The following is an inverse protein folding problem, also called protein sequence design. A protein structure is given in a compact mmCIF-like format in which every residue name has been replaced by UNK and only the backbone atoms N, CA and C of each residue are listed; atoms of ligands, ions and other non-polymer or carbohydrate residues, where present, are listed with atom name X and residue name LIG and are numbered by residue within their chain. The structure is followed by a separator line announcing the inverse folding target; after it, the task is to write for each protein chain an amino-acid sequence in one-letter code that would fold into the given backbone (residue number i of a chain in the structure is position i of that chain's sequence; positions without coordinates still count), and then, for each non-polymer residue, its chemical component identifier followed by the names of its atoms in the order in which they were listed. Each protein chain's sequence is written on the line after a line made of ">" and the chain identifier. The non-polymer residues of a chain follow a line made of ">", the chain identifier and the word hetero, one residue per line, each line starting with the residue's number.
data_IF_119056554613
#
_entry.id   IF_119056554613
#
_cell.length_a   1.000
_cell.length_b   1.000
_cell.length_c   1.000
_cell.angle_alpha   90.00
_cell.angle_beta   90.00
_cell.angle_gamma   90.00
#
_symmetry.space_group_name_H-M   'P 1'
#
loop_
_entity.id
_entity.type
_entity.pdbx_description
1 polymer ?
#
# COMPACT_ATOMS: atom_id res chain seq x y z
N UNK A 1 15.83 -31.87 -28.77
CA UNK A 1 15.34 -32.91 -28.31
C UNK A 1 15.55 -33.13 -26.56
N UNK A 2 16.51 -33.10 -26.36
CA UNK A 2 17.20 -33.31 -24.94
C UNK A 2 15.92 -32.38 -23.64
N UNK A 3 16.26 -30.64 -24.12
CA UNK A 3 15.70 -30.06 -22.60
C UNK A 3 14.06 -30.44 -22.90
N UNK A 4 13.38 -30.57 -24.17
CA UNK A 4 12.32 -30.73 -24.39
C UNK A 4 11.92 -32.10 -23.55
N UNK A 5 12.59 -33.09 -23.95
CA UNK A 5 12.19 -34.33 -23.01
C UNK A 5 12.42 -34.24 -21.43
N UNK A 6 12.77 -33.36 -20.80
CA UNK A 6 13.28 -32.92 -19.64
C UNK A 6 12.23 -32.06 -18.84
N UNK A 7 11.63 -31.32 -20.14
CA UNK A 7 10.62 -30.26 -19.40
C UNK A 7 9.59 -31.41 -19.37
N UNK A 8 9.06 -32.12 -20.34
CA UNK A 8 7.87 -33.12 -20.28
C UNK A 8 7.77 -33.76 -19.25
N UNK A 9 9.10 -34.55 -19.15
CA UNK A 9 9.01 -35.46 -17.62
C UNK A 9 8.78 -34.71 -16.68
N UNK A 10 9.37 -33.37 -16.78
CA UNK A 10 8.93 -32.14 -14.75
C UNK A 10 7.55 -32.28 -15.21
N UNK A 11 6.87 -31.88 -16.35
CA UNK A 11 5.39 -31.95 -16.06
C UNK A 11 4.61 -33.11 -16.00
N UNK A 12 5.17 -34.16 -16.34
CA UNK A 12 4.49 -35.83 -16.15
C UNK A 12 4.51 -35.75 -14.06
N UNK A 13 5.47 -35.82 -14.29
CA UNK A 13 6.06 -35.62 -12.46
C UNK A 13 5.00 -34.74 -11.82
N UNK A 14 4.89 -33.33 -11.98
CA UNK A 14 4.19 -32.30 -11.46
C UNK A 14 2.28 -33.09 -11.39
N UNK A 15 2.23 -33.70 -12.87
CA UNK A 15 0.93 -34.00 -12.80
C UNK A 15 0.43 -35.30 -12.01
N UNK A 16 1.56 -36.29 -11.59
CA UNK A 16 1.52 -37.06 -11.13
C UNK A 16 1.32 -36.47 -9.11
N UNK A 17 2.41 -35.33 -8.95
CA UNK A 17 2.33 -34.95 -7.74
C UNK A 17 0.83 -34.51 -7.14
N UNK A 18 0.48 -33.49 -8.06
CA UNK A 18 -0.92 -33.13 -7.75
C UNK A 18 -2.24 -34.27 -7.64
N UNK A 19 -2.13 -35.24 -8.29
CA UNK A 19 -2.89 -36.37 -8.33
C UNK A 19 -2.67 -37.41 -7.03
N UNK A 20 -1.35 -37.46 -6.53
CA UNK A 20 -1.47 -38.91 -5.08
C UNK A 20 -0.62 -37.62 -3.83
N UNK A 21 -0.46 -36.22 -4.54
CA UNK A 21 -0.16 -35.32 -2.89
C UNK A 21 -0.80 -34.32 -2.43
N UNK A 22 -1.81 -34.22 -1.52
CA UNK A 22 -2.34 -33.33 -0.54
C UNK A 22 -1.56 -31.85 -0.23
N UNK A 23 -2.18 -30.51 -0.43
CA UNK A 23 -1.68 -29.65 0.09
C UNK A 23 -0.37 -29.00 -0.67
N UNK A 24 0.14 -29.33 -2.09
CA UNK A 24 0.71 -27.92 -2.96
C UNK A 24 0.54 -27.34 -2.61
N UNK A 25 1.54 -26.11 -2.24
CA UNK A 25 1.19 -24.63 -2.34
C UNK A 25 1.05 -24.31 -3.46
N UNK A 26 -0.70 -23.75 -4.49
CA UNK A 26 -0.71 -23.33 -5.65
C UNK A 26 -1.12 -21.79 -5.45
N UNK A 27 -1.06 -21.40 -4.42
CA UNK A 27 -1.49 -20.04 -4.45
C UNK A 27 -0.22 -18.79 -4.54
N UNK A 28 -0.85 -17.77 -5.35
CA UNK A 28 -0.11 -16.31 -5.26
C UNK A 28 1.52 -16.48 -6.35
N UNK A 29 1.21 -17.37 -6.97
CA UNK A 29 1.92 -17.00 -8.67
C UNK A 29 1.85 -15.68 -9.18
N UNK A 30 2.26 -14.33 -8.55
CA UNK A 30 2.85 -13.29 -9.14
C UNK A 30 4.37 -13.37 -9.91
N UNK A 31 4.26 -13.07 -11.02
CA UNK A 31 5.67 -12.56 -11.78
C UNK A 31 5.55 -10.92 -10.76
N UNK A 32 6.87 -10.97 -10.55
CA UNK A 32 7.84 -9.87 -9.96
C UNK A 32 8.95 -9.36 -10.58
N UNK A 33 9.28 -9.34 -11.91
CA UNK A 33 10.28 -9.29 -12.21
C UNK A 33 10.13 -8.15 -13.15
N UNK A 34 9.42 -7.20 -13.48
CA UNK A 34 8.93 -5.83 -13.45
C UNK A 34 9.15 -4.90 -12.79
N UNK A 35 9.00 -5.69 -11.01
CA UNK A 35 9.17 -4.69 -9.94
C UNK A 35 10.88 -4.65 -9.70
N UNK A 36 11.38 -5.30 -10.10
CA UNK A 36 12.66 -5.52 -9.78
C UNK A 36 13.63 -4.83 -10.88
N UNK A 37 13.39 -5.23 -11.68
CA UNK A 37 13.99 -4.72 -13.27
C UNK A 37 13.78 -2.70 -12.88
N UNK A 38 12.78 -2.24 -12.51
CA UNK A 38 12.59 -1.17 -11.95
C UNK A 38 13.01 -0.73 -10.65
N UNK A 39 13.49 -1.11 -9.96
CA UNK A 39 14.60 -1.38 -8.54
C UNK A 39 16.11 -1.16 -8.75
N UNK A 40 16.36 -1.91 -10.21
CA UNK A 40 17.54 -2.05 -10.70
C UNK A 40 18.65 -0.60 -10.73
N UNK A 41 17.60 0.39 -10.87
CA UNK A 41 17.86 1.86 -11.54
C UNK A 41 18.08 2.97 -9.62
N UNK A 42 18.98 3.25 -9.28
CA UNK A 42 19.35 3.68 -7.64
C UNK A 42 18.75 5.12 -7.53
N UNK A 43 17.55 4.90 -6.45
CA UNK A 43 16.80 6.31 -6.33
C UNK A 43 15.47 5.64 -6.50
N UNK A 44 14.82 4.79 -7.38
CA UNK A 44 13.83 3.82 -8.09
C UNK A 44 13.14 3.25 -6.81
N UNK A 45 11.66 3.12 -6.64
CA UNK A 45 11.08 2.17 -5.42
C UNK A 45 9.97 1.49 -6.12
N UNK A 46 9.54 0.59 -5.80
CA UNK A 46 8.32 0.12 -6.17
C UNK A 46 6.95 0.32 -5.82
N UNK A 47 6.03 0.19 -6.29
CA UNK A 47 4.70 0.57 -5.44
C UNK A 47 4.51 -0.28 -4.62
N UNK A 48 3.66 -0.13 -3.37
CA UNK A 48 3.41 -0.79 -2.41
C UNK A 48 2.73 -2.40 -2.71
N UNK A 49 2.46 -2.24 -3.90
CA UNK A 49 1.01 -3.29 -4.35
C UNK A 49 2.30 -4.70 -4.62
N UNK A 50 3.67 -3.95 -5.82
CA UNK A 50 4.49 -4.73 -6.22
C UNK A 50 5.57 -5.38 -5.04
N UNK A 51 5.32 -4.46 -3.61
CA UNK A 51 6.02 -5.17 -2.62
C UNK A 51 5.37 -6.31 -2.38
N UNK A 52 3.67 -6.30 -1.79
CA UNK A 52 3.25 -7.10 -1.55
C UNK A 52 2.90 -8.63 -2.22
N UNK A 53 3.13 -8.19 -3.26
CA UNK A 53 2.92 -9.31 -4.58
C UNK A 53 4.27 -9.86 -4.64
N UNK A 54 5.11 -9.58 -4.56
CA UNK A 54 6.86 -10.06 -4.60
C UNK A 54 7.00 -10.96 -3.20
N UNK A 55 6.51 -10.33 -2.23
CA UNK A 55 6.45 -10.83 -0.76
C UNK A 55 5.87 -12.34 -0.77
N UNK A 56 4.34 -12.24 -1.81
CA UNK A 56 3.97 -13.62 -1.29
C UNK A 56 4.39 -14.54 -2.44
N UNK A 57 4.80 -13.89 -3.20
CA UNK A 57 5.20 -15.24 -4.28
C UNK A 57 6.51 -15.32 -3.50
N UNK A 58 7.47 -14.88 -3.23
CA UNK A 58 8.86 -15.08 -2.29
C UNK A 58 8.24 -16.15 -1.13
N UNK A 59 7.26 -16.28 -0.54
CA UNK A 59 6.48 -17.46 0.53
C UNK A 59 5.76 -18.19 -0.25
N UNK A 60 5.43 -18.64 -0.84
CA UNK A 60 5.29 -19.61 -2.49
C UNK A 60 6.03 -20.04 -2.73
N UNK A 61 7.62 -19.69 -2.98
CA UNK A 61 8.41 -20.21 -3.71
C UNK A 61 9.02 -20.77 -2.12
N UNK A 62 9.34 -20.51 -1.17
CA UNK A 62 9.94 -20.95 0.14
C UNK A 62 9.19 -22.42 0.33
N UNK A 63 7.79 -21.76 0.19
CA UNK A 63 6.62 -23.56 0.26
C UNK A 63 7.09 -24.40 -0.52
N UNK A 64 7.33 -24.17 -2.17
CA UNK A 64 7.45 -25.00 -2.86
C UNK A 64 8.56 -25.90 -1.90
N UNK A 65 9.44 -25.08 -2.42
CA UNK A 65 11.30 -25.71 -1.87
C UNK A 65 10.80 -26.54 -0.52
N UNK A 66 10.22 -26.51 -0.07
CA UNK A 66 10.17 -27.22 1.81
C UNK A 66 8.86 -27.90 1.64
N UNK A 67 8.13 -28.36 0.49
CA UNK A 67 7.09 -29.14 0.18
C UNK A 67 8.03 -30.29 -0.65
N UNK A 68 8.49 -29.85 -1.67
CA UNK A 68 9.38 -30.83 -2.48
C UNK A 68 10.59 -31.46 -2.11
N UNK A 69 11.21 -30.81 -0.56
CA UNK A 69 12.26 -31.07 0.17
C UNK A 69 12.12 -32.84 0.66
N UNK A 70 10.66 -32.68 1.09
CA UNK A 70 10.02 -33.92 2.07
C UNK A 70 9.76 -34.90 1.30
N UNK A 71 10.17 -34.75 -0.19
CA UNK A 71 9.17 -35.41 -0.80
C UNK A 71 10.17 -36.81 -1.90
N UNK A 72 10.01 -38.05 -1.87
CA UNK A 72 10.85 -39.08 -2.45
C UNK A 72 11.70 -38.62 -4.04
N UNK A 73 12.89 -38.49 -3.95
CA UNK A 73 13.93 -38.10 -4.90
C UNK A 73 13.51 -38.96 -6.23
N UNK A 74 13.36 -40.47 -6.10
CA UNK A 74 13.54 -41.39 -7.50
C UNK A 74 12.11 -40.69 -7.74
N UNK A 75 10.96 -40.97 -7.00
CA UNK A 75 9.48 -40.52 -7.79
C UNK A 75 9.63 -38.84 -8.81
N UNK A 76 10.85 -37.87 -7.96
CA UNK A 76 10.27 -36.19 -8.64
C UNK A 76 12.20 -35.94 -9.06
N UNK A 77 12.45 -36.89 -9.88
CA UNK A 77 14.10 -35.94 -10.02
C UNK A 77 13.89 -34.86 -10.44
N UNK A 78 12.74 -34.44 -11.42
CA UNK A 78 12.74 -33.28 -12.60
C UNK A 78 12.32 -32.71 -11.72
N UNK A 79 11.08 -32.81 -10.90
CA UNK A 79 10.98 -31.40 -9.69
C UNK A 79 12.33 -30.96 -8.96
N UNK A 80 12.95 -31.96 -8.29
CA UNK A 80 14.27 -31.48 -7.99
C UNK A 80 15.11 -30.62 -8.67
N UNK A 81 15.42 -31.54 -10.06
CA UNK A 81 16.36 -30.51 -10.23
C UNK A 81 16.06 -29.18 -10.49
N UNK A 82 14.67 -28.98 -10.89
CA UNK A 82 13.80 -27.65 -10.89
C UNK A 82 14.32 -26.53 -9.64
N UNK A 83 14.56 -27.43 -8.36
CA UNK A 83 14.34 -26.33 -7.34
C UNK A 83 16.34 -26.40 -6.79
N UNK A 84 17.05 -27.26 -7.33
CA UNK A 84 18.72 -27.00 -7.36
C UNK A 84 18.84 -25.44 -6.95
N UNK A 85 18.90 -24.75 -8.25
CA UNK A 85 19.24 -23.45 -8.24
C UNK A 85 18.57 -22.17 -7.59
N UNK A 86 17.24 -22.76 -7.28
CA UNK A 86 16.97 -21.80 -5.87
C UNK A 86 16.88 -21.32 -5.24
N UNK A 87 17.16 -19.96 -4.37
CA UNK A 87 17.50 -19.91 -3.11
C UNK A 87 16.09 -19.29 -2.25
N UNK A 88 16.34 -19.81 -1.04
CA UNK A 88 14.68 -19.07 -0.20
C UNK A 88 15.88 -17.06 0.31
N UNK A 89 14.89 -16.42 0.11
CA UNK A 89 15.06 -15.27 0.71
C UNK A 89 14.62 -14.73 1.79
N UNK A 90 14.65 -15.39 3.01
CA UNK A 90 13.86 -15.13 4.37
C UNK A 90 13.90 -13.61 4.59
N UNK A 91 14.91 -12.87 4.51
CA UNK A 91 15.65 -10.90 5.04
C UNK A 91 14.77 -10.49 3.85
N UNK A 92 14.77 -10.86 2.80
CA UNK A 92 13.84 -9.83 2.04
C UNK A 92 12.10 -10.08 2.21
N UNK A 93 11.72 -10.97 2.38
CA UNK A 93 10.48 -11.02 3.56
C UNK A 93 10.64 -10.50 4.37
N UNK A 94 10.76 -10.45 5.48
CA UNK A 94 11.50 -10.22 6.44
C UNK A 94 11.49 -8.58 6.48
N UNK A 95 12.25 -7.79 5.68
CA UNK A 95 12.22 -6.55 5.75
C UNK A 95 11.00 -5.88 4.68
N UNK A 96 9.91 -6.86 4.25
CA UNK A 96 9.00 -5.89 3.61
C UNK A 96 7.77 -6.25 4.39
N UNK A 97 8.16 -7.35 4.96
CA UNK A 97 6.87 -7.52 6.47
C UNK A 97 6.76 -6.40 7.49
N UNK A 98 8.49 -5.91 7.87
CA UNK A 98 8.18 -5.17 9.02
C UNK A 98 7.49 -3.43 8.44
N UNK A 99 7.63 -3.29 6.60
CA UNK A 99 7.48 -2.30 6.52
C UNK A 99 5.45 -2.50 5.80
N UNK A 100 4.99 -3.26 5.29
CA UNK A 100 3.54 -3.78 4.61
C UNK A 100 3.08 -4.76 5.76
N UNK A 101 1.70 -4.30 5.81
CA UNK A 101 0.62 -5.12 6.44
C UNK A 101 0.58 -6.33 5.65
N UNK A 102 -0.52 -7.21 6.65
CA UNK A 102 -1.31 -8.17 5.85
C UNK A 102 -2.37 -8.02 4.80
N UNK A 103 -2.54 -6.72 4.39
CA UNK A 103 -3.97 -6.22 3.54
C UNK A 103 -2.72 -4.98 2.32
N UNK A 104 -1.88 -5.21 2.64
CA UNK A 104 -1.28 -4.51 1.69
C UNK A 104 -0.65 -3.23 1.61
N UNK A 105 -0.87 -2.59 3.11
CA UNK A 105 -0.72 -1.27 3.57
C UNK A 105 0.61 -0.77 3.82
N UNK A 106 1.19 0.44 4.13
CA UNK A 106 2.35 0.59 4.91
C UNK A 106 1.62 0.79 6.15
N UNK A 107 2.55 -0.08 7.00
CA UNK A 107 2.27 -0.22 8.49
C UNK A 107 2.67 1.32 9.11
N UNK A 108 1.49 1.75 9.60
CA UNK A 108 1.54 3.00 10.39
C UNK A 108 3.70 3.74 11.67
N UNK A 109 4.20 2.19 12.26
CA UNK A 109 5.16 2.21 12.41
C UNK A 109 6.34 1.91 11.34
N UNK A 110 6.41 1.73 10.02
CA UNK A 110 7.14 1.18 9.19
C UNK A 110 8.05 2.41 9.08
N UNK A 111 8.20 3.60 9.75
CA UNK A 111 9.05 4.19 10.24
C UNK A 111 8.58 4.96 11.56
N UNK A 112 9.32 5.43 12.65
CA UNK A 112 9.46 6.56 13.62
C UNK A 112 8.97 7.87 13.30
N UNK A 113 9.25 8.32 12.13
CA UNK A 113 9.14 9.50 11.31
C UNK A 113 7.16 9.41 10.79
N UNK A 114 7.21 8.56 10.32
CA UNK A 114 5.86 8.27 9.63
C UNK A 114 4.63 8.13 11.07
N UNK A 115 5.21 7.16 12.04
CA UNK A 115 4.65 7.15 12.98
C UNK A 115 3.84 8.65 13.92
N UNK A 116 4.38 9.23 14.16
CA UNK A 116 4.16 10.91 14.26
C UNK A 116 3.98 12.18 13.41
N UNK A 117 4.23 11.82 11.94
CA UNK A 117 3.17 12.34 11.00
C UNK A 117 2.10 12.16 11.51
N UNK A 118 1.31 10.91 11.11
CA UNK A 118 0.08 10.34 10.89
C UNK A 118 -0.75 10.47 12.38
N UNK A 119 0.12 10.85 13.43
CA UNK A 119 -0.40 10.93 14.80
C UNK A 119 -0.96 12.45 14.99
N UNK A 120 0.07 13.00 14.32
CA UNK A 120 -0.05 14.57 14.17
C UNK A 120 -1.19 14.49 13.47
N UNK A 121 -1.38 14.31 11.77
CA UNK A 121 -2.63 14.63 11.51
C UNK A 121 -3.64 14.19 12.18
N UNK A 122 -3.89 12.96 12.56
CA UNK A 122 -5.12 12.91 13.23
C UNK A 122 -5.62 13.40 14.50
N UNK A 123 -4.33 14.19 15.10
CA UNK A 123 -4.46 15.43 16.47
C UNK A 123 -5.11 16.61 15.92
N UNK A 124 -4.38 16.76 14.83
CA UNK A 124 -5.10 18.45 13.87
C UNK A 124 -6.25 18.02 13.31
N UNK A 125 -6.78 16.71 12.85
CA UNK A 125 -8.15 16.71 12.22
C UNK A 125 -8.89 16.46 13.04
N UNK A 126 -9.10 15.91 14.98
CA UNK A 126 -9.76 16.22 15.81
C UNK A 126 -9.88 17.53 16.07
N UNK A 127 -8.66 18.43 15.95
CA UNK A 127 -8.95 19.59 16.40
C UNK A 127 -9.55 20.76 15.22
N UNK A 128 -9.32 20.57 14.07
CA UNK A 128 -10.25 21.47 13.32
C UNK A 128 -12.03 21.23 13.57
N UNK A 129 -12.19 19.64 13.56
CA UNK A 129 -13.54 18.97 13.27
C UNK A 129 -14.13 19.71 14.99
N UNK A 130 -13.31 19.60 15.99
CA UNK A 130 -13.86 20.23 17.08
C UNK A 130 -14.15 21.89 16.89
N UNK A 131 -13.09 22.57 16.68
CA UNK A 131 -13.36 23.66 16.40
C UNK A 131 -14.04 24.51 15.02
N UNK A 132 -14.48 23.80 13.87
CA UNK A 132 -15.75 23.86 13.00
C UNK A 132 -16.95 23.46 13.49
N UNK A 133 -17.08 22.59 14.70
CA UNK A 133 -18.27 22.25 15.30
C UNK A 133 -18.90 23.47 16.02
N UNK A 134 -17.95 23.96 16.78
CA UNK A 134 -17.95 25.32 17.68
C UNK A 134 -18.90 26.48 16.66
N UNK A 135 -17.68 26.53 15.73
CA UNK A 135 -18.26 27.69 14.47
C UNK A 135 -19.49 27.48 14.37
N UNK A 136 -19.89 26.53 13.79
CA UNK A 136 -21.20 26.02 13.17
C UNK A 136 -22.30 26.48 14.49
N UNK A 137 -22.28 25.56 15.83
CA UNK A 137 -23.23 25.81 16.64
C UNK A 137 -23.50 27.39 16.99
N UNK A 138 -22.06 28.12 17.29
CA UNK A 138 -22.23 29.80 16.86
C UNK A 138 -23.17 30.57 15.82
N UNK A 139 -22.90 30.16 14.73
CA UNK A 139 -23.64 30.47 13.77
C UNK A 139 -25.18 30.10 13.40
N UNK A 140 -25.44 28.70 14.11
CA UNK A 140 -26.60 28.50 14.28
C UNK A 140 -27.47 28.94 15.48
N UNK A 141 -27.03 29.77 16.56
CA UNK A 141 -27.08 30.45 17.68
C UNK A 141 -27.51 32.06 17.05
N UNK A 142 -26.78 32.38 16.28
CA UNK A 142 -27.09 33.92 15.15
C UNK A 142 -27.42 33.66 14.26
N UNK A 143 -28.55 32.61 14.32
CA UNK A 143 -29.58 33.04 12.79
C UNK A 143 -28.91 33.23 11.69
N UNK A 144 -27.57 32.85 11.60
CA UNK A 144 -26.60 33.11 9.95
C UNK A 144 -26.69 32.08 9.33
N UNK A 145 -27.40 30.71 9.81
CA UNK A 145 -27.40 29.41 9.24
C UNK A 145 -28.57 28.59 10.06
N UNK A 146 -29.33 27.72 9.47
CA UNK A 146 -30.02 27.13 9.55
C UNK A 146 -29.81 26.36 11.01
N UNK A 147 -30.80 26.00 11.71
CA UNK A 147 -30.44 24.50 12.93
C UNK A 147 -30.18 23.49 12.38
N UNK A 148 -30.74 23.23 11.33
CA UNK A 148 -30.57 21.43 10.76
C UNK A 148 -29.25 21.56 10.28
N UNK A 149 -28.51 23.07 9.69
CA UNK A 149 -27.47 22.80 9.01
C UNK A 149 -25.86 22.05 9.55
N UNK A 150 -25.56 21.19 8.62
CA UNK A 150 -24.45 20.47 8.85
C UNK A 150 -22.71 20.67 7.97
N UNK A 151 -21.75 20.35 8.62
CA UNK A 151 -20.84 20.86 8.23
C UNK A 151 -20.44 19.76 6.41
N UNK A 152 -20.12 20.58 6.11
CA UNK A 152 -19.86 19.38 4.45
C UNK A 152 -18.15 19.33 4.11
N UNK A 153 -18.05 18.34 3.31
CA UNK A 153 -16.47 18.44 2.61
C UNK A 153 -16.50 19.04 1.44
N UNK A 154 -15.43 19.71 1.17
CA UNK A 154 -15.36 20.51 -0.15
C UNK A 154 -13.75 20.53 -0.28
N UNK A 155 -13.67 20.04 -1.23
CA UNK A 155 -11.67 19.50 -1.34
C UNK A 155 -11.19 18.67 -0.53
N UNK A 156 -11.51 18.45 0.37
CA UNK A 156 -11.08 17.59 1.38
C UNK A 156 -11.49 18.47 2.95
N UNK A 157 -11.28 19.48 2.89
CA UNK A 157 -12.01 20.34 3.82
C UNK A 157 -13.26 20.53 4.33
N UNK A 158 -13.32 20.71 5.46
CA UNK A 158 -14.47 21.14 6.41
C UNK A 158 -14.86 22.42 6.17
N UNK A 159 -16.52 22.46 5.43
CA UNK A 159 -17.02 23.72 5.24
C UNK A 159 -18.20 24.01 6.15
N UNK A 160 -18.49 25.38 6.16
CA UNK A 160 -20.04 25.50 6.43
C UNK A 160 -21.05 25.72 5.40
N UNK A 161 -22.31 25.43 5.34
CA UNK A 161 -22.89 25.78 3.84
C UNK A 161 -23.63 27.18 4.82
N UNK A 162 -23.70 28.58 3.53
CA UNK A 162 -23.88 29.42 3.98
C UNK A 162 -24.78 30.08 2.74
N UNK A 163 -26.10 30.97 3.26
CA UNK A 163 -26.84 31.54 2.18
C UNK A 163 -25.71 32.53 1.46
N UNK A 164 -26.51 32.25 0.26
CA UNK A 164 -25.44 33.83 -0.39
C UNK A 164 -25.55 34.85 0.05
N UNK A 165 -26.73 35.19 0.59
CA UNK A 165 -27.29 36.57 1.18
C UNK A 165 -26.25 37.12 2.75
N UNK A 166 -26.48 35.91 3.60
CA UNK A 166 -25.56 36.05 4.86
C UNK A 166 -24.21 35.56 4.86
N UNK A 167 -23.39 35.22 4.08
CA UNK A 167 -22.04 34.99 3.33
C UNK A 167 -20.92 35.83 4.25
N UNK A 168 -21.31 37.51 4.15
CA UNK A 168 -20.01 38.20 5.03
C UNK A 168 -20.60 37.99 6.50
N UNK A 169 -21.76 37.20 7.20
CA UNK A 169 -21.46 37.50 8.87
C UNK A 169 -20.45 36.08 9.29
N UNK A 170 -19.98 35.44 7.83
CA UNK A 170 -19.13 33.76 8.37
C UNK A 170 -18.45 34.60 7.65
N UNK A 171 -16.85 34.99 8.41
CA UNK A 171 -15.54 35.23 8.53
C UNK A 171 -15.04 33.72 7.62
N UNK A 172 -14.50 33.88 6.28
CA UNK A 172 -13.74 32.34 6.13
C UNK A 172 -13.18 32.74 4.31
N UNK A 173 -13.38 31.32 3.82
CA UNK A 173 -13.17 31.29 2.56
C UNK A 173 -13.58 30.26 1.68
N UNK A 174 -14.38 31.27 0.54
CA UNK A 174 -15.73 30.30 0.01
C UNK A 174 -14.22 29.21 -1.22
N UNK A 175 -14.95 27.75 -0.93
CA UNK A 175 -14.54 27.09 -1.24
C UNK A 175 -15.05 26.56 -2.81
N UNK A 176 -16.69 26.91 -2.50
CA UNK A 176 -17.75 26.16 -3.56
C UNK A 176 -18.96 27.30 -3.76
N UNK A 177 -19.48 26.76 -4.53
CA UNK A 177 -20.66 27.83 -4.44
C UNK A 177 -22.28 26.58 -4.92
N UNK A 178 -23.13 26.00 -4.59
CA UNK A 178 -24.59 25.03 -4.57
C UNK A 178 -24.25 26.03 -6.66
N UNK A 179 -24.67 24.71 -7.63
CA UNK A 179 -25.76 25.34 -8.64
C UNK A 179 -26.26 26.59 -8.74
N UNK A 180 -27.38 26.78 -7.85
CA UNK A 180 -28.13 27.14 -7.69
C UNK A 180 -28.16 28.74 -7.54
N UNK A 181 -26.54 29.04 -7.12
CA UNK A 181 -25.89 30.07 -6.67
C UNK A 181 -26.71 30.49 -5.02
N UNK A 182 -27.60 29.88 -4.73
CA UNK A 182 -28.23 29.96 -3.20
C UNK A 182 -27.12 29.98 -2.01
N UNK A 183 -26.44 28.49 -2.11
CA UNK A 183 -25.51 28.55 -0.97
C UNK A 183 -23.94 28.64 -1.17
N UNK A 184 -23.81 29.23 -0.61
CA UNK A 184 -21.96 29.32 -0.75
C UNK A 184 -21.02 28.14 0.64
N UNK A 185 -20.14 27.54 -0.11
CA UNK A 185 -19.58 26.97 1.15
C UNK A 185 -18.12 27.24 1.30
N UNK A 186 -18.25 27.58 2.85
CA UNK A 186 -17.08 28.77 3.71
C UNK A 186 -16.37 27.59 4.68
N UNK A 187 -14.89 27.80 4.47
CA UNK A 187 -13.90 27.46 5.08
C UNK A 187 -14.02 28.56 6.40
N UNK A 188 -14.50 28.52 7.75
CA UNK A 188 -13.92 29.30 8.67
C UNK A 188 -12.39 29.83 8.76
N UNK A 189 -11.82 31.23 8.83
CA UNK A 189 -10.95 31.97 8.78
C UNK A 189 -9.95 31.23 9.62
N UNK A 190 -10.96 31.12 11.13
CA UNK A 190 -10.14 29.64 12.14
C UNK A 190 -9.63 28.28 12.26
N UNK A 191 -10.33 28.06 11.43
CA UNK A 191 -9.75 26.43 10.69
C UNK A 191 -8.87 26.75 9.36
N UNK A 192 -8.40 27.52 8.54
CA UNK A 192 -7.80 27.36 7.80
C UNK A 192 -6.10 27.37 7.98
N UNK A 193 -5.43 27.85 8.79
CA UNK A 193 -4.31 27.53 9.46
C UNK A 193 -4.19 26.15 9.88
N UNK A 194 -4.97 25.40 10.41
CA UNK A 194 -5.36 23.90 10.82
C UNK A 194 -5.43 22.89 9.87
N UNK A 195 -6.00 23.56 8.65
CA UNK A 195 -6.30 23.05 7.44
C UNK A 195 -4.97 22.64 6.72
N UNK A 196 -4.48 24.08 6.39
CA UNK A 196 -3.40 23.93 5.90
C UNK A 196 -2.19 23.56 6.71
N UNK A 197 -2.09 23.08 8.01
CA UNK A 197 -0.86 22.24 8.30
C UNK A 197 -0.80 20.90 8.20
N UNK A 198 -2.77 20.12 8.02
CA UNK A 198 -2.70 19.07 8.01
C UNK A 198 -2.33 18.68 6.41
N UNK A 199 -2.51 19.50 5.23
CA UNK A 199 -2.20 19.55 3.96
C UNK A 199 -0.54 19.19 3.73
N UNK A 200 -0.03 20.42 4.72
CA UNK A 200 1.85 19.81 4.87
C UNK A 200 2.14 18.56 5.73
N UNK A 201 1.25 18.34 6.54
CA UNK A 201 1.92 16.89 7.03
C UNK A 201 1.38 15.77 6.17
N UNK A 202 0.16 16.25 5.29
CA UNK A 202 0.10 14.76 4.13
C UNK A 202 1.18 14.78 2.88
N UNK A 203 1.85 16.38 2.66
CA UNK A 203 2.84 16.14 1.66
C UNK A 203 4.20 15.34 2.69
N UNK A 204 4.41 15.56 3.78
CA UNK A 204 5.21 14.91 4.46
C UNK A 204 5.51 13.53 4.77
N UNK A 205 3.93 12.97 4.94
CA UNK A 205 3.71 11.57 5.04
C UNK A 205 3.99 10.55 3.69
N UNK A 206 3.88 12.08 2.62
CA UNK A 206 4.51 11.15 1.37
C UNK A 206 5.78 10.92 0.85
N UNK A 207 5.99 12.05 1.04
CA UNK A 207 7.77 11.99 1.19
C UNK A 207 8.49 11.49 1.93
N UNK A 208 7.80 10.84 3.83
CA UNK A 208 8.70 9.64 4.08
C UNK A 208 8.26 8.61 3.68
N UNK A 209 6.80 8.03 3.04
CA UNK A 209 7.04 6.86 2.55
C UNK A 209 7.77 6.71 1.36
N UNK A 210 8.17 7.67 0.22
CA UNK A 210 8.95 7.49 -0.59
C UNK A 210 10.64 7.00 -0.23
N UNK A 211 10.61 7.48 0.81
CA UNK A 211 12.07 7.75 1.99
C UNK A 211 12.32 5.73 2.67
N UNK A 212 11.09 5.24 2.38
CA UNK A 212 11.13 4.46 3.16
C UNK A 212 11.09 3.16 2.05
N UNK A 213 10.43 3.19 1.04
CA UNK A 213 10.18 2.80 0.04
C UNK A 213 11.70 2.43 -1.09
N UNK A 214 12.33 3.81 -1.08
CA UNK A 214 13.65 3.57 -1.40
C UNK A 214 14.85 2.68 -0.94
N UNK A 215 14.55 3.38 0.65
CA UNK A 215 15.96 2.66 1.58
C UNK A 215 15.19 0.93 1.39
N UNK A 216 14.13 0.00 0.89
CA UNK A 216 13.53 -0.71 1.31
C UNK A 216 14.19 -1.69 -0.40
N UNK A 217 13.85 -0.77 -1.72
CA UNK A 217 14.59 -0.89 -2.20
C UNK A 217 16.18 -1.29 -2.91
N UNK A 218 16.73 -0.19 -1.90
CA UNK A 218 17.96 -0.24 -1.89
C UNK A 218 18.56 -1.51 -0.94
N UNK A 219 17.69 -2.10 -0.08
CA UNK A 219 18.45 -3.17 0.77
C UNK A 219 17.78 -4.65 -0.25
N UNK A 220 17.08 -4.80 -1.68
CA UNK A 220 16.67 -5.71 -2.02
C UNK A 220 17.87 -5.54 -3.77
N UNK A 221 17.78 -5.02 -3.52
CA UNK A 221 19.15 -4.57 -4.78
C UNK A 221 20.40 -5.52 -5.20
N UNK A 222 20.70 -5.79 -3.93
CA UNK A 222 22.29 -6.58 -4.66
C UNK A 222 21.18 -8.31 -4.19
N UNK A 223 20.24 -8.68 -4.36
CA UNK A 223 19.59 -9.64 -4.50
C UNK A 223 18.52 -9.89 -5.97
N UNK A 224 18.77 -8.95 -6.56
CA UNK A 224 17.83 -9.11 -7.55
C UNK A 224 18.25 -10.57 -8.69
N UNK A 225 19.21 -10.52 -8.98
CA UNK A 225 19.52 -11.63 -9.86
C UNK A 225 19.17 -12.86 -9.26
N UNK A 226 19.09 -13.34 -8.02
CA UNK A 226 18.85 -14.22 -7.68
C UNK A 226 16.97 -14.49 -7.22
N UNK A 227 17.00 -13.42 -7.08
CA UNK A 227 15.50 -13.55 -7.16
C UNK A 227 14.66 -13.33 -8.50
N UNK A 228 15.06 -13.46 -9.62
CA UNK A 228 14.77 -13.19 -11.20
C UNK A 228 15.14 -14.53 -11.00
N UNK A 229 15.81 -15.23 -10.43
CA UNK A 229 15.78 -16.88 -10.89
C UNK A 229 14.90 -17.50 -10.24
N UNK A 230 14.52 -16.95 -8.99
CA UNK A 230 13.29 -17.83 -8.54
C UNK A 230 11.68 -17.25 -8.92
N UNK A 231 11.77 -15.94 -9.91
CA UNK A 231 10.66 -15.78 -10.48
C UNK A 231 10.77 -16.57 -11.66
N UNK A 232 11.45 -16.99 -12.47
CA UNK A 232 11.42 -18.13 -13.86
C UNK A 232 11.04 -19.16 -12.77
N UNK A 233 11.95 -19.91 -11.77
CA UNK A 233 11.10 -20.92 -10.81
C UNK A 233 9.78 -20.78 -10.75
N UNK A 234 9.08 -19.85 -10.59
CA UNK A 234 7.40 -19.73 -10.53
C UNK A 234 6.67 -19.92 -11.68
N UNK A 235 7.44 -19.43 -12.47
CA UNK A 235 6.86 -19.19 -14.07
C UNK A 235 7.19 -21.23 -14.65
N UNK A 236 7.79 -21.79 -14.15
CA UNK A 236 8.31 -23.18 -14.73
C UNK A 236 7.64 -24.22 -13.61
N UNK A 237 7.06 -23.57 -12.65
CA UNK A 237 6.19 -24.54 -11.61
C UNK A 237 4.41 -24.12 -12.25
#
# INVERSE_FOLDING_TARGET
>A
PALISEQLSATFEFQQLLDFEVNFPSDNYFSFSECLDKIRIEGTFPEVRELYDLKRSLETVRSILNFLKTKDEIKYPGLKKLCGPVKTYPYVIDSIDRIIDRHGAIKDNASVRLKEIRSEIISKNIQASRRLSAILRQAQAEGIVDSETTVSLRNGRGVIPVSTFDKRKLKGLIHDQSASGKTVFIEPEEIVEINNDIVELEYEEKREIVRILTALADNIRPYIDDLLESNIFLGDM
#
